data_IF_574553785211
#
_entry.id   IF_574553785211
#
_cell.length_a   1.000
_cell.length_b   1.000
_cell.length_c   1.000
_cell.angle_alpha   90.00
_cell.angle_beta   90.00
_cell.angle_gamma   90.00
#
_symmetry.space_group_name_H-M   'P 1'
#
loop_
_entity.id
_entity.type
_entity.pdbx_description
1 polymer ?
#
# COMPACT_ATOMS: atom_id res chain seq x y z
N UNK A 1 10.13 -20.73 35.54
CA UNK A 1 9.38 -19.97 34.35
C UNK A 1 10.52 -19.85 33.50
N UNK A 2 10.94 -20.01 32.50
CA UNK A 2 11.68 -19.43 31.24
C UNK A 2 11.09 -18.07 31.23
N UNK A 3 11.56 -16.56 31.08
CA UNK A 3 11.30 -15.57 30.18
C UNK A 3 10.52 -16.14 28.79
N UNK A 4 9.79 -15.86 28.25
CA UNK A 4 9.93 -16.40 26.88
C UNK A 4 10.09 -14.93 26.28
N UNK A 5 11.18 -14.44 25.33
CA UNK A 5 11.31 -13.01 25.46
C UNK A 5 10.62 -13.30 24.11
N UNK A 6 10.02 -11.64 23.89
CA UNK A 6 9.34 -11.53 23.17
C UNK A 6 9.93 -10.20 22.44
N UNK A 7 9.55 -10.13 20.95
CA UNK A 7 10.27 -9.33 20.15
C UNK A 7 8.91 -8.11 19.39
N UNK A 8 9.04 -7.14 19.55
CA UNK A 8 8.63 -5.93 18.84
C UNK A 8 8.74 -5.53 17.39
N UNK A 9 8.22 -5.59 16.54
CA UNK A 9 8.15 -4.49 15.58
C UNK A 9 7.66 -3.17 15.88
N UNK A 10 8.93 -2.23 15.70
CA UNK A 10 8.60 -1.11 16.15
C UNK A 10 8.83 -0.38 14.66
N UNK A 11 8.26 1.05 14.51
CA UNK A 11 8.15 2.11 13.56
C UNK A 11 9.13 3.25 13.86
N UNK A 12 10.11 3.72 13.58
CA UNK A 12 10.98 4.64 13.69
C UNK A 12 12.45 4.75 13.29
N UNK A 13 13.36 5.80 13.49
CA UNK A 13 14.68 6.27 13.05
C UNK A 13 15.63 5.07 14.69
N UNK A 14 16.24 4.12 13.97
CA UNK A 14 17.16 3.27 14.62
C UNK A 14 18.17 4.01 15.45
N UNK A 15 18.61 5.29 15.36
CA UNK A 15 19.66 6.21 15.93
C UNK A 15 18.75 7.40 16.95
N UNK A 16 18.68 7.09 18.21
CA UNK A 16 18.62 7.99 19.29
C UNK A 16 16.94 8.37 19.58
N UNK A 17 16.86 7.83 20.95
CA UNK A 17 15.97 8.61 21.94
C UNK A 17 14.59 9.19 21.55
N UNK A 18 14.31 8.91 20.62
CA UNK A 18 12.80 9.19 19.72
C UNK A 18 11.66 8.70 20.43
N UNK A 19 10.64 8.71 20.21
CA UNK A 19 9.36 7.66 20.60
C UNK A 19 9.69 6.53 19.43
N UNK A 20 9.54 5.40 19.80
CA UNK A 20 9.04 4.64 18.54
C UNK A 20 7.92 4.14 19.02
N UNK A 21 6.88 3.73 17.61
CA UNK A 21 5.49 3.05 17.83
C UNK A 21 5.65 1.78 17.96
N UNK A 22 5.38 0.91 18.62
CA UNK A 22 5.24 -0.48 18.66
C UNK A 22 4.25 -0.76 17.83
N UNK A 23 4.30 -1.28 16.63
CA UNK A 23 3.48 -1.52 15.52
C UNK A 23 2.73 -3.61 16.52
N UNK A 24 3.80 -4.02 16.54
CA UNK A 24 3.34 -5.11 17.33
C UNK A 24 3.96 -6.15 18.20
N UNK A 25 3.72 -7.09 18.81
CA UNK A 25 4.71 -7.84 19.72
C UNK A 25 4.29 -9.54 19.24
N UNK A 26 5.06 -10.11 19.05
CA UNK A 26 5.07 -12.18 18.92
C UNK A 26 6.50 -12.34 19.56
N UNK A 27 6.52 -14.05 19.92
CA UNK A 27 7.57 -15.06 20.41
C UNK A 27 8.31 -15.18 19.77
N UNK A 28 8.66 -14.58 18.43
CA UNK A 28 9.57 -15.25 17.44
C UNK A 28 10.19 -14.21 16.90
N UNK A 29 11.69 -14.41 17.52
CA UNK A 29 12.95 -12.86 16.81
C UNK A 29 12.73 -13.40 14.92
N UNK A 30 12.36 -14.12 14.36
CA UNK A 30 12.73 -14.49 13.15
C UNK A 30 11.59 -14.38 12.34
N UNK A 31 10.32 -14.46 13.03
CA UNK A 31 8.88 -14.14 12.72
C UNK A 31 8.60 -12.72 12.55
N UNK A 32 8.84 -11.67 13.80
CA UNK A 32 9.38 -10.25 13.59
C UNK A 32 10.49 -9.37 12.42
N UNK A 33 11.48 -10.50 12.32
CA UNK A 33 12.40 -9.86 11.30
C UNK A 33 11.60 -9.79 10.07
N UNK A 34 10.70 -11.09 9.98
CA UNK A 34 9.66 -11.15 8.36
C UNK A 34 9.24 -10.12 8.32
N UNK A 35 8.13 -9.71 9.13
CA UNK A 35 7.29 -9.09 9.34
C UNK A 35 7.96 -7.74 9.25
N UNK A 36 8.85 -7.07 10.21
CA UNK A 36 9.44 -5.40 9.60
C UNK A 36 10.23 -5.85 7.95
N UNK A 37 10.83 -6.70 7.48
CA UNK A 37 11.16 -6.89 5.81
C UNK A 37 9.77 -6.68 5.18
N UNK A 38 8.53 -7.15 5.30
CA UNK A 38 7.51 -7.06 4.28
C UNK A 38 6.90 -5.93 5.00
N UNK A 39 7.33 -4.65 6.04
CA UNK A 39 6.79 -3.83 6.03
C UNK A 39 7.25 -2.65 5.24
N UNK A 40 8.61 -3.17 5.03
CA UNK A 40 9.83 -2.36 4.45
C UNK A 40 10.53 -1.10 5.22
N UNK A 41 11.17 -0.60 4.81
CA UNK A 41 12.17 0.67 5.42
C UNK A 41 11.37 1.50 6.42
N UNK A 42 12.61 1.53 7.55
CA UNK A 42 11.37 2.36 8.88
C UNK A 42 10.92 1.58 10.13
N UNK A 43 11.09 0.11 9.77
CA UNK A 43 10.63 -0.92 10.62
C UNK A 43 11.47 -1.81 10.95
N UNK A 44 12.09 -1.72 12.46
CA UNK A 44 13.17 -2.81 13.23
C UNK A 44 12.18 -3.29 14.23
N UNK A 45 13.24 -4.45 14.52
CA UNK A 45 12.91 -5.77 15.62
C UNK A 45 13.30 -5.32 16.41
N UNK A 46 12.75 -5.30 17.91
CA UNK A 46 13.29 -5.26 19.24
C UNK A 46 12.96 -5.94 20.46
N UNK A 47 13.51 -6.12 21.48
CA UNK A 47 13.30 -7.01 22.01
C UNK A 47 12.73 -6.49 23.30
N UNK A 48 11.50 -7.19 23.76
CA UNK A 48 10.12 -6.59 23.83
C UNK A 48 10.01 -7.62 25.26
N UNK A 49 9.47 -6.76 26.70
CA UNK A 49 8.85 -7.75 28.07
C UNK A 49 7.49 -7.44 28.36
N UNK A 50 6.41 -7.62 26.99
CA UNK A 50 5.25 -7.51 27.54
C UNK A 50 4.52 -9.24 27.44
N UNK A 51 3.63 -9.28 28.56
CA UNK A 51 2.75 -10.23 29.31
C UNK A 51 1.28 -10.66 28.69
N UNK A 52 1.18 -9.80 26.87
CA UNK A 52 -0.15 -10.21 26.32
C UNK A 52 0.15 -10.55 25.05
N UNK A 53 0.21 -11.68 24.56
CA UNK A 53 0.31 -12.12 23.20
C UNK A 53 -0.89 -13.11 22.36
N UNK A 54 -1.50 -12.67 21.43
CA UNK A 54 -3.33 -13.32 21.01
C UNK A 54 -4.13 -12.82 20.20
N UNK A 55 -3.68 -11.70 19.54
CA UNK A 55 -4.28 -11.31 18.59
C UNK A 55 -3.73 -11.82 17.40
N UNK A 56 -4.65 -12.29 16.02
CA UNK A 56 -4.06 -12.46 14.73
C UNK A 56 -3.70 -11.64 14.07
N UNK A 57 -2.68 -11.44 13.07
CA UNK A 57 -2.49 -10.25 12.52
C UNK A 57 -2.01 -10.78 11.06
N UNK A 58 -2.05 -9.67 10.07
CA UNK A 58 -1.70 -10.02 9.20
C UNK A 58 -0.91 -8.46 8.26
N UNK A 59 0.07 -9.11 7.44
CA UNK A 59 0.56 -7.51 6.42
C UNK A 59 -0.47 -7.90 5.26
N UNK A 60 -0.82 -6.47 4.76
CA UNK A 60 -1.55 -6.14 4.13
C UNK A 60 -0.53 -4.77 3.31
N UNK A 61 -0.47 -5.29 1.87
CA UNK A 61 0.16 -4.52 0.91
C UNK A 61 -0.72 -3.51 0.28
N UNK A 62 -0.68 -2.64 -0.33
CA UNK A 62 -1.56 -1.58 -0.90
C UNK A 62 -0.42 -1.72 -2.46
N UNK A 63 -1.57 -2.20 -3.59
CA UNK A 63 -0.99 -2.31 -5.12
C UNK A 63 -1.52 -1.27 -5.50
N UNK A 64 -0.90 -0.56 -6.64
CA UNK A 64 -1.22 0.74 -7.64
C UNK A 64 -1.09 0.29 -9.13
N UNK A 65 -2.49 0.69 -9.79
CA UNK A 65 -2.35 0.11 -11.50
C UNK A 65 -2.85 1.27 -12.01
N UNK A 66 -1.76 1.73 -12.91
CA UNK A 66 -2.07 3.00 -13.98
C UNK A 66 -2.81 2.83 -15.44
N UNK A 67 -3.65 3.91 -15.63
CA UNK A 67 -3.83 3.91 -17.00
C UNK A 67 -3.82 4.90 -17.43
N UNK A 68 -3.80 5.13 -19.32
CA UNK A 68 -3.71 6.28 -19.73
C UNK A 68 -5.07 6.04 -21.01
N UNK A 69 -5.55 7.07 -21.26
CA UNK A 69 -6.83 7.76 -22.39
C UNK A 69 -6.40 8.65 -23.14
N UNK A 70 -6.32 8.68 -24.32
CA UNK A 70 -5.82 9.36 -25.23
C UNK A 70 -6.93 9.11 -26.68
N UNK A 71 -7.55 10.86 -26.34
CA UNK A 71 -8.85 10.58 -27.81
C UNK A 71 -10.45 9.71 -27.45
N UNK A 72 -10.49 9.51 -26.42
CA UNK A 72 -11.72 8.79 -25.85
C UNK A 72 -11.42 6.79 -26.30
N UNK A 73 -9.49 6.53 -26.45
CA UNK A 73 -9.39 5.36 -26.26
C UNK A 73 -8.42 4.94 -25.48
N UNK A 74 -8.21 3.43 -25.01
CA UNK A 74 -7.46 3.50 -23.56
C UNK A 74 -6.03 2.96 -24.72
N UNK A 75 -5.10 3.91 -24.05
CA UNK A 75 -3.95 3.60 -24.94
C UNK A 75 -2.85 2.87 -24.28
N UNK A 76 -2.61 2.61 -22.96
CA UNK A 76 -2.50 1.89 -22.11
C UNK A 76 -2.65 1.25 -20.86
N UNK A 77 -2.22 0.01 -20.11
CA UNK A 77 -2.89 -0.07 -18.76
C UNK A 77 -0.96 -0.96 -18.36
N UNK A 78 -0.92 -0.52 -17.17
CA UNK A 78 0.56 -1.07 -16.63
C UNK A 78 -0.12 -2.32 -15.81
N UNK A 79 1.52 -2.94 -15.92
CA UNK A 79 1.37 -4.02 -14.90
C UNK A 79 0.69 -3.18 -13.20
N UNK A 80 -0.06 -4.10 -12.35
CA UNK A 80 -0.07 -3.56 -10.99
C UNK A 80 1.17 -3.84 -10.52
N UNK A 81 1.64 -2.95 -9.59
CA UNK A 81 3.02 -2.93 -8.78
C UNK A 81 2.36 -2.75 -7.46
N UNK A 82 3.62 -3.03 -6.64
CA UNK A 82 3.42 -3.05 -5.48
C UNK A 82 3.87 -1.76 -4.50
N UNK A 83 2.76 -0.71 -4.25
CA UNK A 83 3.30 0.52 -3.69
C UNK A 83 4.32 0.46 -2.38
N UNK A 84 5.91 1.54 -2.84
CA UNK A 84 6.08 0.84 -1.74
C UNK A 84 5.81 1.99 -0.60
N UNK A 85 6.22 1.75 0.83
CA UNK A 85 5.79 2.21 2.07
C UNK A 85 4.29 2.01 2.27
N UNK A 86 3.40 1.39 1.23
CA UNK A 86 2.20 1.71 1.66
C UNK A 86 1.23 0.19 2.33
N UNK A 87 2.48 -0.81 2.94
CA UNK A 87 2.13 -1.88 3.65
C UNK A 87 2.18 -1.58 4.90
N UNK A 88 1.12 -2.47 5.62
CA UNK A 88 0.42 -1.83 7.28
C UNK A 88 -0.05 -3.35 7.30
N UNK A 89 0.40 -3.67 8.86
CA UNK A 89 -0.11 -4.87 9.64
C UNK A 89 -1.21 -4.23 10.00
N UNK A 90 -2.24 -5.34 10.03
CA UNK A 90 -3.98 -5.37 10.48
C UNK A 90 -3.89 -6.21 11.59
N UNK A 91 -4.58 -5.93 12.35
CA UNK A 91 -4.38 -6.67 13.49
C UNK A 91 -5.85 -7.48 13.30
N UNK A 92 -6.57 -8.72 14.14
CA UNK A 92 -7.65 -9.26 14.37
C UNK A 92 -8.63 -7.98 14.07
N UNK A 93 -9.97 -8.18 13.51
CA UNK A 93 -11.16 -7.65 13.55
C UNK A 93 -10.91 -5.97 12.28
N UNK A 94 -9.50 -5.92 12.23
CA UNK A 94 -9.24 -4.29 11.42
C UNK A 94 -9.93 -4.52 9.77
N UNK A 95 -10.22 -3.60 9.28
CA UNK A 95 -10.78 -3.57 8.06
C UNK A 95 -9.23 -3.17 6.94
N UNK A 96 -9.21 -3.67 5.73
CA UNK A 96 -8.33 -3.58 4.82
C UNK A 96 -8.60 -2.19 4.55
N UNK A 97 -7.57 -1.97 3.87
CA UNK A 97 -7.75 0.03 2.51
C UNK A 97 -9.24 -0.12 1.87
N UNK A 98 -9.72 0.47 1.51
CA UNK A 98 -10.50 0.68 0.43
C UNK A 98 -10.31 0.66 -0.66
N UNK A 99 -10.66 0.01 -2.00
CA UNK A 99 -10.50 -0.09 -3.50
C UNK A 99 -10.74 2.01 -3.20
N UNK A 100 -9.40 2.40 -4.12
CA UNK A 100 -9.88 3.55 -4.66
C UNK A 100 -8.88 4.15 -5.90
N UNK A 101 -9.97 4.94 -6.69
CA UNK A 101 -9.50 5.22 -8.16
C UNK A 101 -9.35 6.59 -7.99
N UNK A 102 -8.28 7.24 -8.96
CA UNK A 102 -7.91 8.34 -9.14
C UNK A 102 -7.78 9.09 -10.57
N UNK A 103 -8.48 10.19 -11.05
CA UNK A 103 -8.24 10.45 -12.12
C UNK A 103 -7.79 12.05 -12.49
N UNK A 104 -6.88 12.07 -13.06
CA UNK A 104 -5.51 13.39 -13.11
C UNK A 104 -6.08 14.33 -13.86
N UNK A 105 -7.70 14.93 -13.53
CA UNK A 105 -8.20 16.18 -13.98
C UNK A 105 -6.77 17.41 -14.06
N UNK A 106 -5.97 17.55 -13.12
CA UNK A 106 -5.28 18.73 -13.86
C UNK A 106 -4.23 18.50 -14.84
N UNK A 107 -3.90 17.37 -14.48
CA UNK A 107 -2.59 17.06 -15.98
C UNK A 107 -3.60 16.74 -17.18
N UNK A 108 -4.74 16.07 -17.56
CA UNK A 108 -5.91 16.30 -18.57
C UNK A 108 -5.75 17.87 -19.16
N UNK A 109 -5.97 18.32 -17.95
CA UNK A 109 -5.98 19.71 -18.69
C UNK A 109 -4.74 20.58 -18.91
N UNK A 110 -4.09 20.25 -18.56
CA UNK A 110 -2.96 20.31 -18.78
C UNK A 110 -2.24 20.49 -20.26
N UNK A 111 -2.43 19.25 -20.52
CA UNK A 111 -2.03 18.58 -22.00
C UNK A 111 -3.20 19.07 -22.86
N UNK A 112 -4.49 19.17 -22.64
CA UNK A 112 -5.27 20.00 -23.65
C UNK A 112 -4.91 21.32 -23.82
N UNK A 113 -4.43 22.34 -22.68
CA UNK A 113 -3.85 23.85 -23.11
C UNK A 113 -2.88 23.90 -23.63
N UNK A 114 -2.07 23.01 -23.22
CA UNK A 114 -0.51 22.93 -23.92
C UNK A 114 -0.26 22.06 -25.19
N UNK A 115 -1.20 21.09 -25.53
CA UNK A 115 -0.41 20.95 -26.86
C UNK A 115 -1.85 20.48 -27.36
N UNK A 116 -3.19 20.45 -26.77
CA UNK A 116 -4.34 20.22 -27.69
C UNK A 116 -4.70 18.75 -27.51
N UNK A 117 -4.27 18.43 -26.69
CA UNK A 117 -4.89 16.74 -27.08
C UNK A 117 -5.76 16.50 -25.74
N UNK A 118 -6.28 15.52 -26.11
CA UNK A 118 -7.61 15.06 -24.77
C UNK A 118 -6.37 13.83 -24.17
N UNK A 119 -5.98 13.76 -23.21
CA UNK A 119 -5.26 12.72 -22.45
C UNK A 119 -5.81 12.25 -20.83
N UNK A 120 -5.94 10.98 -20.23
CA UNK A 120 -6.58 11.22 -18.95
C UNK A 120 -5.46 10.22 -18.58
N UNK A 121 -5.13 10.65 -16.99
CA UNK A 121 -3.97 9.55 -16.32
C UNK A 121 -4.75 8.95 -15.38
N UNK A 122 -5.29 7.59 -15.01
CA UNK A 122 -5.66 6.90 -14.30
C UNK A 122 -5.08 6.59 -13.27
N UNK A 123 -5.11 6.18 -12.09
CA UNK A 123 -4.60 5.43 -11.08
C UNK A 123 -5.59 4.88 -10.05
N UNK A 124 -5.64 3.13 -10.10
CA UNK A 124 -6.46 2.15 -9.25
C UNK A 124 -5.27 2.23 -8.11
N UNK A 125 -5.83 1.90 -6.78
CA UNK A 125 -5.44 1.53 -5.94
C UNK A 125 -6.55 0.38 -5.11
N UNK A 126 -5.53 -1.14 -4.72
CA UNK A 126 -6.50 -2.09 -3.84
C UNK A 126 -5.29 -2.81 -2.96
N UNK A 127 -5.93 -3.77 -2.15
CA UNK A 127 -4.79 -4.77 -1.45
C UNK A 127 -4.91 -5.78 -2.32
N UNK A 128 -5.13 -5.97 -3.72
CA UNK A 128 -4.95 -7.22 -4.68
C UNK A 128 -4.82 -6.51 -5.79
N UNK A 129 -3.94 -7.12 -6.59
CA UNK A 129 -3.13 -6.57 -7.97
C UNK A 129 -3.85 -6.94 -9.12
N UNK A 130 -4.80 -7.71 -8.92
CA UNK A 130 -5.50 -8.26 -10.58
C UNK A 130 -6.75 -6.98 -10.05
N UNK A 131 -7.26 -6.89 -8.60
CA UNK A 131 -8.24 -5.78 -8.51
C UNK A 131 -8.01 -4.60 -8.66
N UNK A 132 -7.08 -4.02 -8.50
CA UNK A 132 -6.49 -3.09 -9.24
C UNK A 132 -6.10 -2.63 -10.24
N UNK A 133 -6.10 -3.61 -11.27
CA UNK A 133 -5.38 -3.52 -12.53
C UNK A 133 -6.86 -3.68 -13.19
N UNK A 134 -8.36 -4.35 -12.86
CA UNK A 134 -9.19 -4.13 -12.97
C UNK A 134 -10.16 -2.95 -13.04
N UNK A 135 -9.81 -2.15 -11.39
CA UNK A 135 -10.28 -1.15 -11.30
C UNK A 135 -9.38 0.15 -12.67
N UNK A 136 -8.46 0.07 -12.58
CA UNK A 136 -8.00 1.17 -13.85
C UNK A 136 -8.35 1.03 -14.92
N UNK A 137 -8.69 -0.66 -15.46
CA UNK A 137 -9.37 -0.83 -16.68
C UNK A 137 -10.36 -0.72 -17.09
N UNK A 138 -10.85 -0.69 -15.82
CA UNK A 138 -12.81 0.20 -15.82
C UNK A 138 -12.90 1.65 -16.05
N UNK A 139 -12.05 2.48 -14.87
CA UNK A 139 -12.14 3.52 -15.28
C UNK A 139 -11.58 4.15 -16.39
N UNK A 140 -10.65 3.24 -16.82
CA UNK A 140 -10.07 3.86 -18.61
C UNK A 140 -11.10 3.61 -19.74
N UNK A 141 -12.07 2.50 -19.52
CA UNK A 141 -13.20 2.25 -20.44
C UNK A 141 -14.08 3.09 -20.05
N UNK A 142 -14.13 3.91 -18.83
CA UNK A 142 -15.70 4.68 -18.82
C UNK A 142 -15.53 6.17 -19.49
N UNK A 143 -13.72 6.17 -19.39
CA UNK A 143 -13.58 7.76 -20.20
C UNK A 143 -13.48 7.28 -21.40
N UNK A 144 -12.95 6.41 -21.58
CA UNK A 144 -12.85 6.01 -23.51
C UNK A 144 -14.41 5.84 -24.14
N UNK A 145 -15.54 5.73 -23.29
CA UNK A 145 -16.92 5.51 -23.64
C UNK A 145 -17.41 6.68 -23.51
N UNK A 146 -16.95 7.87 -22.50
CA UNK A 146 -17.80 8.72 -22.74
C UNK A 146 -18.05 9.87 -24.23
N UNK A 147 -18.31 10.37 -24.71
CA UNK A 147 -18.99 11.11 -25.57
C UNK A 147 -18.39 12.38 -26.03
#
# INVERSE_FOLDING_TARGET
MTETQMYAVVRGALDESGPFEVVVVMAGRSEAARVAAELGPGHHVQPARVAHFGATWRVVHTYECAAVVVGGRIDRVDAPSRLPGASRLLLGGEKPPGDRVQVDEQAAALEAAVHGRDVHYVRAYSEDATRARALAERAAADLAGAP
#
